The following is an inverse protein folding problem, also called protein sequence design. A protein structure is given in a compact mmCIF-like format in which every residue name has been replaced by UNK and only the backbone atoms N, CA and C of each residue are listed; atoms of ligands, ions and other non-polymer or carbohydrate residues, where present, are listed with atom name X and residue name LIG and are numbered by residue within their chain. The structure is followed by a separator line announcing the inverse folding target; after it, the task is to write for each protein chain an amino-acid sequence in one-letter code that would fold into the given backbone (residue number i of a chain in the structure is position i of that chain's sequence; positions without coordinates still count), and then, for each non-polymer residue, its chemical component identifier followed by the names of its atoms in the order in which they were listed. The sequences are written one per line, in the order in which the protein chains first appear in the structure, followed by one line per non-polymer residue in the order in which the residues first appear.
data_IF_281346292793
#
_entry.id   IF_281346292793
#
_cell.length_a   1.000
_cell.length_b   1.000
_cell.length_c   1.000
_cell.angle_alpha   90.00
_cell.angle_beta   90.00
_cell.angle_gamma   90.00
#
_symmetry.space_group_name_H-M   'P 1'
#
loop_
_entity.id
_entity.type
_entity.pdbx_description
1 polymer ?
#
# COMPACT_ATOMS: atom_id res chain seq x y z
N UNK A 1 41.92 -62.87 17.85
CA UNK A 1 41.73 -61.66 17.33
C UNK A 1 41.98 -60.43 17.95
N UNK A 2 42.64 -59.63 17.84
CA UNK A 2 42.97 -58.31 18.73
C UNK A 2 42.41 -57.47 19.65
N UNK A 3 41.84 -57.97 20.85
CA UNK A 3 41.29 -57.22 20.84
C UNK A 3 41.79 -55.75 21.26
N UNK A 4 42.64 -55.04 20.97
CA UNK A 4 43.47 -53.98 20.66
C UNK A 4 43.08 -53.38 19.67
N UNK A 5 42.31 -53.98 18.20
CA UNK A 5 42.48 -52.96 17.23
C UNK A 5 40.97 -53.08 17.60
N UNK A 6 40.07 -53.80 18.23
CA UNK A 6 38.26 -53.88 18.37
C UNK A 6 38.18 -52.17 18.86
N UNK A 7 39.03 -52.26 20.09
CA UNK A 7 39.39 -51.21 20.71
C UNK A 7 39.37 -49.57 20.09
N UNK A 8 40.39 -49.69 19.14
CA UNK A 8 41.22 -48.41 18.47
C UNK A 8 39.78 -48.64 17.53
N UNK A 9 38.74 -49.22 16.74
CA UNK A 9 38.12 -49.11 15.98
C UNK A 9 36.92 -48.33 16.75
N UNK A 10 36.49 -49.09 17.72
CA UNK A 10 35.27 -48.52 18.37
C UNK A 10 35.63 -46.81 18.68
N UNK A 11 36.97 -46.65 19.34
CA UNK A 11 36.94 -45.17 19.44
C UNK A 11 36.81 -44.55 18.55
N UNK A 12 37.12 -45.03 17.16
CA UNK A 12 37.11 -43.81 16.17
C UNK A 12 35.60 -43.29 16.01
N UNK A 13 35.01 -44.75 15.51
CA UNK A 13 33.68 -44.58 15.66
C UNK A 13 32.98 -43.84 16.37
N UNK A 14 32.99 -43.84 17.83
CA UNK A 14 32.87 -42.95 19.07
C UNK A 14 32.72 -41.30 18.75
N UNK A 15 34.24 -41.18 18.08
CA UNK A 15 34.47 -39.58 17.59
C UNK A 15 33.71 -39.59 16.25
N UNK A 16 33.54 -39.91 15.09
CA UNK A 16 32.86 -39.83 14.32
C UNK A 16 31.42 -38.87 14.32
N UNK A 17 30.87 -40.10 15.75
CA UNK A 17 29.12 -39.84 15.86
C UNK A 17 29.12 -38.24 16.62
N UNK A 18 30.47 -37.93 17.29
CA UNK A 18 30.11 -36.22 17.57
C UNK A 18 30.00 -35.10 16.88
N UNK A 19 30.60 -35.43 15.53
CA UNK A 19 31.32 -34.54 14.40
C UNK A 19 29.69 -34.44 13.69
N UNK A 20 28.74 -34.72 14.06
CA UNK A 20 27.27 -35.12 13.18
C UNK A 20 25.98 -33.86 13.55
N UNK A 21 26.43 -32.95 14.77
CA UNK A 21 25.53 -32.06 15.55
C UNK A 21 26.27 -30.52 15.31
N UNK A 22 26.56 -29.89 14.05
CA UNK A 22 26.92 -28.99 13.73
C UNK A 22 26.37 -28.55 12.48
N UNK A 23 24.96 -28.11 11.96
CA UNK A 23 24.13 -27.68 11.14
C UNK A 23 24.96 -26.08 11.94
N UNK A 24 25.53 -25.79 11.08
CA UNK A 24 25.94 -23.72 10.88
C UNK A 24 25.10 -22.94 10.70
N UNK A 25 23.30 -23.95 10.72
CA UNK A 25 22.12 -23.09 10.57
C UNK A 25 22.04 -22.22 11.76
N UNK A 26 22.37 -21.21 11.98
CA UNK A 26 21.84 -20.00 12.08
C UNK A 26 20.68 -19.29 11.60
N UNK A 27 19.67 -19.36 12.40
CA UNK A 27 18.71 -19.55 11.77
C UNK A 27 18.84 -17.40 11.15
N UNK A 28 17.99 -18.32 9.75
CA UNK A 28 18.45 -16.44 8.82
C UNK A 28 17.10 -15.73 9.42
N UNK A 29 16.66 -14.59 9.76
CA UNK A 29 15.87 -13.74 9.92
C UNK A 29 14.79 -14.00 8.96
N UNK A 30 13.72 -14.17 9.81
CA UNK A 30 12.68 -14.41 8.48
C UNK A 30 12.19 -13.07 8.46
N UNK A 31 11.73 -12.84 7.10
CA UNK A 31 11.42 -11.09 6.59
C UNK A 31 10.37 -10.78 6.86
N UNK A 32 10.31 -9.70 7.42
CA UNK A 32 8.78 -8.54 8.00
C UNK A 32 8.47 -8.41 6.66
N UNK A 33 7.45 -8.69 6.69
CA UNK A 33 6.55 -8.20 5.38
C UNK A 33 5.35 -6.98 5.78
N UNK A 34 5.11 -5.84 5.05
CA UNK A 34 4.95 -4.49 5.47
C UNK A 34 3.62 -4.85 4.12
N UNK A 35 2.71 -3.95 4.25
CA UNK A 35 1.33 -2.84 3.06
C UNK A 35 1.33 -1.68 3.03
N UNK A 36 1.98 -1.10 2.14
CA UNK A 36 2.32 0.52 2.05
C UNK A 36 1.45 1.36 0.94
N UNK A 37 0.85 2.35 0.95
CA UNK A 37 0.62 3.43 0.16
C UNK A 37 1.73 3.86 -0.23
N UNK A 38 2.12 3.69 -1.78
CA UNK A 38 3.35 4.09 -2.02
C UNK A 38 3.20 5.41 -3.46
N UNK A 39 4.50 6.15 -3.87
CA UNK A 39 4.74 6.36 -5.12
C UNK A 39 5.50 5.81 -5.23
N UNK A 40 4.87 5.62 -6.93
CA UNK A 40 6.57 4.84 -8.00
C UNK A 40 8.02 5.91 -8.20
N UNK A 41 8.84 5.86 -7.74
CA UNK A 41 9.99 6.96 -8.36
C UNK A 41 10.63 6.58 -9.74
N UNK A 42 10.93 5.34 -9.89
CA UNK A 42 11.14 4.43 -10.72
C UNK A 42 11.09 3.42 -10.79
N UNK A 43 10.28 2.95 -12.11
CA UNK A 43 10.54 1.61 -12.45
C UNK A 43 10.92 1.87 -13.91
N UNK A 44 12.09 0.52 -14.47
CA UNK A 44 12.28 0.18 -15.72
C UNK A 44 13.51 -0.89 -15.68
N UNK A 45 13.83 -1.41 -16.48
CA UNK A 45 14.42 -2.52 -16.73
C UNK A 45 16.34 -2.05 -16.98
N UNK A 46 16.72 -2.88 -16.27
CA UNK A 46 18.53 -2.67 -15.59
C UNK A 46 18.72 -1.32 -14.97
N UNK A 47 17.31 -0.84 -13.82
CA UNK A 47 17.49 0.33 -12.89
C UNK A 47 16.87 -0.26 -11.40
N UNK A 48 15.35 -1.35 -11.90
CA UNK A 48 15.10 -2.13 -10.35
C UNK A 48 13.56 -1.20 -10.34
N UNK A 49 13.19 -1.17 -9.34
CA UNK A 49 12.00 -0.16 -8.89
C UNK A 49 12.55 0.21 -7.47
N UNK A 50 12.28 1.53 -7.67
CA UNK A 50 12.47 2.81 -6.17
C UNK A 50 10.64 2.98 -6.04
N UNK A 51 10.71 2.94 -4.93
CA UNK A 51 9.37 3.29 -3.82
C UNK A 51 9.47 4.55 -3.13
N UNK A 52 8.52 5.57 -2.90
CA UNK A 52 8.57 6.49 -1.77
C UNK A 52 6.84 5.90 -0.70
N UNK A 53 7.37 5.78 0.10
CA UNK A 53 6.92 5.11 0.89
C UNK A 53 6.39 6.27 2.44
N UNK A 54 5.51 6.89 2.88
CA UNK A 54 5.02 7.15 4.51
C UNK A 54 4.25 7.19 4.97
N UNK A 55 3.94 6.02 6.31
CA UNK A 55 3.23 5.34 6.82
C UNK A 55 2.60 5.71 7.86
N UNK A 56 3.09 7.01 8.61
CA UNK A 56 2.27 7.88 9.29
C UNK A 56 2.63 9.39 8.83
N UNK A 57 1.31 10.60 9.64
CA UNK A 57 1.70 11.36 9.15
C UNK A 57 3.34 12.52 10.10
N UNK A 58 3.36 11.25 10.63
CA UNK A 58 4.58 11.67 11.37
C UNK A 58 6.21 11.08 10.79
N UNK A 59 5.92 10.20 10.83
CA UNK A 59 7.03 9.39 9.71
C UNK A 59 7.84 9.89 8.78
N UNK A 60 9.10 10.01 8.40
CA UNK A 60 9.57 10.64 7.08
C UNK A 60 9.42 9.78 5.40
N UNK A 61 9.75 10.27 4.62
CA UNK A 61 9.29 9.66 3.41
C UNK A 61 10.46 8.81 3.45
N UNK A 62 10.54 7.51 3.10
CA UNK A 62 11.30 6.44 2.87
C UNK A 62 11.35 5.90 1.54
N UNK A 63 12.79 5.75 0.99
CA UNK A 63 12.66 4.79 -0.27
C UNK A 63 12.97 3.72 -0.31
N UNK A 64 11.84 3.05 -0.83
CA UNK A 64 11.91 1.33 -1.04
C UNK A 64 12.63 0.94 -2.63
N UNK A 65 13.78 0.74 -2.36
CA UNK A 65 14.86 -0.10 -3.20
C UNK A 65 14.34 -1.03 -3.46
N UNK A 66 14.03 -2.12 -4.88
CA UNK A 66 14.34 -3.20 -5.43
C UNK A 66 14.52 -3.46 -6.58
N UNK A 67 15.26 -4.67 -6.96
CA UNK A 67 15.55 -5.36 -8.25
C UNK A 67 14.75 -5.79 -9.16
N UNK A 68 13.46 -6.04 -8.15
CA UNK A 68 12.57 -6.28 -9.17
C UNK A 68 12.01 -4.92 -10.20
N UNK A 69 11.76 -5.02 -11.40
CA UNK A 69 10.83 -3.92 -12.33
C UNK A 69 9.58 -4.40 -12.18
N UNK A 70 8.40 -3.07 -11.64
CA UNK A 70 7.26 -3.28 -11.74
C UNK A 70 6.91 -2.67 -13.19
N UNK A 71 6.21 -3.97 -14.30
CA UNK A 71 6.25 -3.32 -15.68
C UNK A 71 4.87 -2.62 -15.65
N UNK A 72 4.73 -1.45 -16.56
CA UNK A 72 3.65 -1.41 -16.75
C UNK A 72 3.51 -0.02 -15.76
N UNK A 73 4.24 -0.03 -14.44
CA UNK A 73 4.26 1.04 -13.73
C UNK A 73 4.59 2.74 -14.05
N UNK A 74 4.00 4.02 -13.83
CA UNK A 74 4.94 4.79 -14.25
C UNK A 74 5.29 5.91 -13.57
N UNK A 75 5.74 6.85 -13.55
CA UNK A 75 6.94 7.32 -12.33
C UNK A 75 5.66 8.70 -11.77
N UNK A 76 5.50 8.66 -10.49
CA UNK A 76 4.63 9.60 -9.93
C UNK A 76 2.97 8.47 -9.44
N UNK A 77 3.09 7.39 -10.10
CA UNK A 77 1.88 6.96 -9.71
C UNK A 77 1.68 5.84 -8.60
N UNK A 78 0.51 6.36 -8.11
CA UNK A 78 0.18 5.97 -6.83
C UNK A 78 -0.07 4.27 -6.49
N UNK A 79 0.20 3.52 -5.77
CA UNK A 79 0.29 2.20 -5.51
C UNK A 79 0.02 1.69 -4.43
N UNK A 80 -0.39 0.33 -4.46
CA UNK A 80 -0.52 -0.36 -2.79
C UNK A 80 0.83 -1.18 -2.92
N UNK A 81 1.22 -1.66 -2.27
CA UNK A 81 2.56 -2.03 -2.40
C UNK A 81 2.97 -3.24 -0.95
N UNK A 82 2.73 -4.17 -1.72
CA UNK A 82 3.28 -5.43 -0.52
C UNK A 82 4.48 -5.68 -0.49
N UNK A 83 5.54 -5.80 0.64
CA UNK A 83 6.76 -5.97 0.69
C UNK A 83 7.16 -6.51 1.59
N UNK A 84 8.69 -7.13 1.61
CA UNK A 84 9.32 -7.83 2.49
C UNK A 84 11.02 -6.74 2.64
N UNK A 85 11.22 -7.22 3.86
CA UNK A 85 12.73 -6.50 4.41
C UNK A 85 13.18 -7.18 5.32
N UNK A 86 14.29 -6.95 4.99
CA UNK A 86 15.14 -7.76 7.01
C UNK A 86 15.15 -6.92 8.09
N UNK A 87 14.57 -7.40 8.93
CA UNK A 87 14.27 -7.05 10.32
C UNK A 87 15.42 -6.61 10.98
N UNK A 88 16.62 -5.96 10.32
CA UNK A 88 17.68 -5.18 10.78
C UNK A 88 17.68 -3.76 10.20
N UNK A 89 16.77 -3.63 9.36
CA UNK A 89 16.42 -2.04 7.86
C UNK A 89 15.53 -1.67 8.57
N UNK A 90 16.09 -0.42 9.26
CA UNK A 90 15.08 0.43 9.66
C UNK A 90 14.62 1.71 8.71
N UNK A 91 13.51 1.87 8.74
CA UNK A 91 12.80 2.92 7.86
C UNK A 91 13.47 3.93 8.07
N UNK A 92 14.85 4.53 7.98
CA UNK A 92 14.47 6.10 8.55
C UNK A 92 15.61 6.16 7.23
N UNK A 93 16.25 5.88 6.40
CA UNK A 93 17.25 5.56 4.95
C UNK A 93 16.62 4.62 3.97
N UNK A 94 16.95 4.27 2.95
CA UNK A 94 16.61 3.53 1.71
C UNK A 94 16.25 2.56 2.50
N UNK A 95 15.69 1.68 2.08
CA UNK A 95 15.74 0.10 2.14
C UNK A 95 15.40 -0.79 1.30
N UNK A 96 16.30 -2.09 1.15
CA UNK A 96 16.30 -2.86 0.10
C UNK A 96 15.06 -3.61 0.79
N UNK A 97 14.21 -3.90 -0.06
CA UNK A 97 13.17 -4.75 -0.33
C UNK A 97 12.75 -5.57 -1.35
N UNK A 98 11.68 -6.75 -1.28
CA UNK A 98 11.74 -7.52 -2.39
C UNK A 98 10.16 -7.41 -2.05
N UNK A 99 9.66 -6.77 -3.63
CA UNK A 99 8.17 -6.07 -3.76
C UNK A 99 7.44 -7.57 -4.29
N UNK A 100 6.53 -8.17 -3.24
CA UNK A 100 5.95 -9.60 -3.61
C UNK A 100 4.36 -8.79 -4.39
N UNK A 101 4.20 -7.69 -4.32
CA UNK A 101 2.67 -7.49 -5.09
C UNK A 101 2.62 -6.17 -5.30
N UNK A 102 2.54 -5.33 -6.10
CA UNK A 102 2.01 -3.93 -6.66
C UNK A 102 0.73 -3.86 -7.21
N UNK A 103 -0.14 -2.86 -6.93
CA UNK A 103 -1.43 -2.35 -7.75
C UNK A 103 -1.52 -1.35 -8.07
N UNK A 104 -1.94 -0.78 -9.25
CA UNK A 104 -2.37 0.65 -9.26
C UNK A 104 -3.52 0.78 -8.58
N UNK A 105 -3.51 2.07 -7.64
CA UNK A 105 -4.96 2.21 -7.10
C UNK A 105 -6.08 3.75 -7.18
N UNK A 106 -6.97 3.90 -7.33
CA UNK A 106 -7.47 5.43 -7.98
C UNK A 106 -6.89 6.11 -6.77
N UNK A 107 -6.21 7.01 -7.46
CA UNK A 107 -5.65 8.37 -7.42
C UNK A 107 -5.74 9.70 -8.34
N UNK A 108 -5.37 11.02 -7.66
CA UNK A 108 -5.36 11.79 -8.33
C UNK A 108 -5.72 13.25 -7.70
N UNK A 109 -5.51 14.12 -8.00
CA UNK A 109 -5.56 15.52 -7.32
C UNK A 109 -7.00 15.76 -7.02
N UNK A 110 -7.97 16.07 -5.84
CA UNK A 110 -8.69 16.95 -5.42
C UNK A 110 -9.14 18.07 -5.74
N UNK A 111 -9.81 18.69 -6.69
CA UNK A 111 -10.52 19.39 -7.62
C UNK A 111 -12.41 19.68 -6.77
N UNK A 112 -12.23 21.38 -6.42
CA UNK A 112 -13.19 21.89 -6.70
C UNK A 112 -14.26 21.56 -7.16
N UNK A 113 -15.79 21.19 -6.84
CA UNK A 113 -16.69 21.65 -7.60
C UNK A 113 -17.89 21.95 -6.73
N UNK A 114 -18.93 22.69 -7.45
CA UNK A 114 -20.11 22.98 -6.74
C UNK A 114 -20.73 21.59 -6.44
N UNK A 115 -21.59 22.00 -5.44
CA UNK A 115 -22.21 20.33 -4.25
C UNK A 115 -23.49 20.60 -5.81
N UNK A 116 -23.76 21.42 -6.30
CA UNK A 116 -24.92 21.12 -7.56
C UNK A 116 -24.60 20.42 -8.67
N UNK A 117 -22.99 20.38 -8.82
CA UNK A 117 -22.39 19.46 -9.68
C UNK A 117 -22.36 18.00 -9.31
N UNK A 118 -21.88 17.89 -8.14
CA UNK A 118 -21.29 17.14 -7.46
C UNK A 118 -22.81 16.21 -7.26
N UNK A 119 -23.71 16.65 -7.12
CA UNK A 119 -25.18 16.14 -6.93
C UNK A 119 -25.53 15.05 -8.46
N UNK A 120 -25.10 15.57 -9.31
CA UNK A 120 -24.91 15.00 -10.52
C UNK A 120 -24.30 14.15 -10.93
N UNK A 121 -23.23 14.12 -10.09
CA UNK A 121 -22.33 13.12 -10.99
C UNK A 121 -22.59 11.74 -10.22
N UNK A 122 -21.76 10.81 -11.06
CA UNK A 122 -22.56 9.30 -10.30
C UNK A 122 -21.99 8.92 -8.91
N UNK A 123 -22.36 8.34 -7.90
CA UNK A 123 -21.71 8.69 -6.37
C UNK A 123 -21.50 6.70 -6.36
N UNK A 124 -20.44 6.64 -5.65
CA UNK A 124 -19.74 5.45 -5.34
C UNK A 124 -20.86 5.08 -3.97
N UNK A 125 -20.84 3.54 -3.96
CA UNK A 125 -21.59 2.96 -3.15
C UNK A 125 -20.24 2.17 -2.15
N UNK A 126 -19.87 2.75 -1.15
CA UNK A 126 -18.67 2.30 -0.35
C UNK A 126 -18.94 2.55 1.34
N UNK A 127 -18.46 1.66 1.92
CA UNK A 127 -17.64 2.16 3.81
C UNK A 127 -16.21 2.45 3.92
N UNK A 128 -16.06 3.21 4.49
CA UNK A 128 -14.64 3.46 5.10
C UNK A 128 -14.31 2.32 5.94
N UNK A 129 -13.15 1.84 5.54
CA UNK A 129 -12.39 0.86 6.65
C UNK A 129 -11.42 1.76 7.52
N UNK A 130 -10.86 2.56 6.81
CA UNK A 130 -9.58 3.80 6.96
C UNK A 130 -9.33 4.13 5.99
N UNK A 131 -9.32 6.05 7.18
CA UNK A 131 -8.63 7.36 6.09
C UNK A 131 -7.84 7.62 7.01
N UNK A 132 -6.56 8.18 6.33
CA UNK A 132 -4.91 8.78 6.64
C UNK A 132 -4.75 9.52 6.18
N UNK A 133 -4.37 11.33 6.51
CA UNK A 133 -3.87 11.72 5.76
C UNK A 133 -2.62 12.13 5.91
N UNK A 134 -1.43 11.65 4.95
CA UNK A 134 0.13 11.15 4.96
C UNK A 134 0.72 12.34 4.38
N UNK A 135 1.23 13.24 4.36
CA UNK A 135 1.73 14.25 3.23
C UNK A 135 1.13 15.09 3.06
N UNK A 136 0.46 14.95 1.32
CA UNK A 136 -0.31 15.41 0.80
C UNK A 136 -1.49 14.75 0.43
N UNK A 137 -1.22 13.66 0.61
CA UNK A 137 -2.35 11.99 0.05
C UNK A 137 -3.01 11.94 1.60
N UNK A 138 -4.48 11.49 0.94
CA UNK A 138 -5.53 11.21 1.92
C UNK A 138 -5.65 9.40 1.16
N UNK A 139 -5.19 8.70 2.00
CA UNK A 139 -4.97 7.67 1.79
C UNK A 139 -6.54 7.08 2.86
N UNK A 140 -6.41 5.54 1.84
CA UNK A 140 -8.15 4.99 2.31
C UNK A 140 -8.24 3.53 2.06
N UNK A 141 -8.60 3.10 3.09
CA UNK A 141 -9.40 1.32 2.35
C UNK A 141 -10.67 1.24 3.12
N UNK A 142 -11.45 1.21 1.73
CA UNK A 142 -12.65 1.04 2.01
C UNK A 142 -13.11 -0.37 1.44
N UNK A 143 -14.58 -0.57 1.21
CA UNK A 143 -15.31 -1.67 0.45
C UNK A 143 -16.19 -0.76 -0.12
N UNK A 144 -16.00 -1.60 -1.63
CA UNK A 144 -16.71 -0.81 -2.56
C UNK A 144 -17.80 -1.71 -3.12
N UNK A 145 -19.16 -1.45 -3.18
CA UNK A 145 -20.26 -2.34 -3.82
C UNK A 145 -20.39 -1.89 -5.17
N UNK A 146 -19.81 -2.94 -6.07
CA UNK A 146 -19.60 -2.93 -7.10
C UNK A 146 -20.29 -4.23 -8.04
N UNK A 147 -20.54 -4.45 -9.60
CA UNK A 147 -20.71 -5.37 -9.34
C UNK A 147 -19.84 -5.54 -11.09
N UNK A 148 -18.88 -4.55 -11.46
CA UNK A 148 -17.62 -4.38 -12.09
C UNK A 148 -16.41 -4.78 -11.89
N UNK A 149 -15.33 -5.27 -12.72
CA UNK A 149 -14.16 -6.21 -11.94
C UNK A 149 -13.39 -4.34 -11.79
N UNK A 150 -12.88 -3.52 -12.36
CA UNK A 150 -12.59 -2.41 -12.12
C UNK A 150 -13.19 -0.98 -11.56
N UNK A 151 -13.26 -0.88 -10.26
CA UNK A 151 -14.31 -0.06 -9.93
C UNK A 151 -13.09 1.60 -9.97
N UNK A 152 -13.98 2.51 -11.07
CA UNK A 152 -13.06 3.49 -11.58
C UNK A 152 -14.06 4.67 -10.50
N UNK A 153 -13.30 5.51 -9.62
CA UNK A 153 -13.67 6.68 -8.70
C UNK A 153 -12.30 7.47 -8.92
N UNK A 154 -13.37 8.79 -8.11
CA UNK A 154 -12.29 10.01 -8.03
C UNK A 154 -12.94 10.54 -6.49
N UNK A 155 -12.14 11.73 -6.52
CA UNK A 155 -12.26 12.50 -5.24
C UNK A 155 -12.74 13.98 -5.62
N UNK A 156 -13.48 14.01 -5.02
CA UNK A 156 -13.99 16.10 -5.39
C UNK A 156 -14.32 16.47 -4.10
N UNK A 157 -14.09 17.74 -4.20
CA UNK A 157 -14.21 18.70 -2.76
C UNK A 157 -15.31 19.74 -3.66
N UNK A 158 -16.15 19.99 -2.17
CA UNK A 158 -16.99 21.08 -2.49
C UNK A 158 -16.36 22.58 -2.14
N UNK A 159 -16.56 23.06 -3.48
CA UNK A 159 -15.83 24.50 -3.14
C UNK A 159 -16.65 25.43 -2.10
N UNK A 160 -17.35 25.21 -1.55
CA UNK A 160 -18.31 25.95 -0.46
C UNK A 160 -16.95 25.83 0.88
N UNK A 161 -16.43 24.57 0.66
CA UNK A 161 -16.14 24.49 2.03
C UNK A 161 -14.59 24.57 1.99
N UNK A 162 -13.86 24.94 0.70
CA UNK A 162 -12.53 25.04 0.53
C UNK A 162 -11.95 26.49 1.22
N UNK A 163 -12.76 27.34 1.63
CA UNK A 163 -12.09 28.57 2.95
C UNK A 163 -12.13 27.60 4.80
N UNK A 164 -12.92 26.93 4.80
CA UNK A 164 -13.32 26.54 6.04
C UNK A 164 -12.57 25.56 6.61
N UNK A 165 -12.82 25.63 7.88
CA UNK A 165 -11.72 24.92 9.07
C UNK A 165 -11.55 23.37 8.75
N UNK A 166 -12.16 22.75 7.88
CA UNK A 166 -13.07 20.95 7.37
C UNK A 166 -13.40 21.56 5.84
N UNK A 167 -12.71 20.81 5.00
CA UNK A 167 -13.03 20.48 3.24
C UNK A 167 -13.82 19.10 3.31
N UNK A 168 -15.22 19.40 2.94
CA UNK A 168 -15.84 18.48 2.77
C UNK A 168 -15.58 18.14 0.78
N UNK A 169 -15.41 16.45 1.37
CA UNK A 169 -15.01 15.78 -0.14
C UNK A 169 -15.97 14.53 -0.32
N UNK A 170 -15.98 14.05 -1.48
CA UNK A 170 -17.45 13.09 -1.77
C UNK A 170 -15.93 12.28 -3.21
N UNK A 171 -16.20 10.99 -2.98
CA UNK A 171 -16.33 9.75 -4.27
C UNK A 171 -17.30 9.91 -4.76
N UNK A 172 -16.80 9.78 -6.22
CA UNK A 172 -17.59 10.24 -7.32
C UNK A 172 -16.87 8.83 -8.46
N UNK A 173 -17.65 8.15 -9.09
CA UNK A 173 -17.36 7.11 -10.18
C UNK A 173 -17.97 7.35 -11.46
N UNK A 174 -17.34 6.66 -12.23
CA UNK A 174 -18.21 5.96 -13.05
C UNK A 174 -18.98 4.94 -13.04
N UNK A 175 -20.14 4.97 -13.46
CA UNK A 175 -20.73 3.39 -13.88
C UNK A 175 -20.43 2.63 -14.40
N UNK A 176 -19.91 1.49 -14.42
CA UNK A 176 -19.21 0.01 -15.02
C UNK A 176 -20.89 -0.46 -15.57
N UNK A 177 -20.67 -1.02 -16.28
CA UNK A 177 -21.79 -1.66 -16.74
C UNK A 177 -22.99 -2.47 -15.71
N UNK A 178 -24.10 -2.35 -16.00
CA UNK A 178 -25.23 -2.97 -15.13
C UNK A 178 -25.63 -4.43 -15.02
N UNK A 179 -25.18 -5.51 -15.61
CA UNK A 179 -25.00 -6.54 -15.96
C UNK A 179 -24.58 -7.32 -14.79
N UNK A 180 -24.72 -7.66 -13.76
CA UNK A 180 -24.79 -9.02 -12.48
C UNK A 180 -24.87 -8.14 -10.64
N UNK A 181 -24.48 -9.29 -9.72
CA UNK A 181 -25.15 -9.20 -9.00
C UNK A 181 -24.00 -7.93 -8.09
N UNK A 182 -24.08 -7.21 -7.45
CA UNK A 182 -23.34 -6.54 -6.98
C UNK A 182 -22.85 -7.30 -5.95
N UNK A 183 -21.60 -7.04 -5.36
CA UNK A 183 -20.25 -7.45 -4.53
C UNK A 183 -20.10 -6.95 -3.60
N UNK A 184 -19.11 -6.58 -2.61
CA UNK A 184 -18.48 -6.17 -1.37
C UNK A 184 -17.12 -6.24 -1.94
N UNK A 185 -16.24 -5.32 -2.45
CA UNK A 185 -15.36 -5.52 -2.43
C UNK A 185 -14.19 -4.55 -1.88
N UNK A 186 -13.13 -5.24 -1.60
CA UNK A 186 -11.92 -4.37 -0.80
C UNK A 186 -11.40 -3.66 -1.92
N UNK A 187 -11.17 -2.16 -1.63
CA UNK A 187 -10.19 -1.35 -2.48
C UNK A 187 -9.35 -0.40 -1.38
N UNK A 188 -8.39 0.24 -1.99
CA UNK A 188 -7.36 1.52 -1.97
C UNK A 188 -7.54 2.41 -2.72
N UNK A 189 -7.27 3.54 -2.16
CA UNK A 189 -7.33 4.81 -2.86
C UNK A 189 -6.43 5.92 -1.96
N UNK A 190 -5.36 6.57 -3.25
CA UNK A 190 -4.66 7.69 -2.58
C UNK A 190 -5.10 9.06 -3.23
N UNK A 191 -5.40 10.01 -2.83
CA UNK A 191 -5.72 10.96 -3.47
C UNK A 191 -5.11 12.72 -2.62
N UNK A 192 -4.97 13.19 -4.44
CA UNK A 192 -3.89 14.50 -3.61
C UNK A 192 -4.55 15.35 -3.03
N UNK A 193 -4.50 16.14 -2.17
CA UNK A 193 -5.19 17.01 -1.36
C UNK A 193 -4.71 18.26 -0.91
N UNK A 194 -3.20 18.61 -1.63
CA UNK A 194 -2.73 19.85 -1.15
C UNK A 194 -2.94 20.85 -1.81
N UNK A 195 -4.00 20.65 -2.91
CA UNK A 195 -4.35 21.91 -3.51
C UNK A 195 -5.78 22.12 -2.94
N UNK A 196 -6.41 21.77 -1.96
CA UNK A 196 -7.21 21.95 -1.45
C UNK A 196 -7.58 22.11 0.09
N UNK A 197 -6.48 21.46 0.98
CA UNK A 197 -5.97 21.56 2.05
C UNK A 197 -4.65 21.35 2.68
N UNK A 198 -3.71 22.48 1.98
CA UNK A 198 -2.26 22.84 2.21
C UNK A 198 -2.09 22.55 3.43
N UNK A 199 -2.84 23.21 4.46
CA UNK A 199 -2.55 23.28 5.79
C UNK A 199 -2.74 21.85 6.66
N UNK A 200 -1.71 20.98 7.04
CA UNK A 200 -1.71 20.05 7.81
C UNK A 200 -2.62 19.64 8.99
N UNK A 201 -3.07 20.44 9.76
CA UNK A 201 -4.60 20.89 10.49
C UNK A 201 -5.56 20.72 9.92
N UNK A 202 -5.49 21.57 8.54
CA UNK A 202 -7.11 21.08 7.87
C UNK A 202 -7.33 20.08 7.92
N UNK A 203 -8.87 20.04 8.26
CA UNK A 203 -9.23 18.64 8.40
C UNK A 203 -10.03 18.43 6.90
N UNK A 204 -10.05 16.80 6.55
CA UNK A 204 -10.88 16.46 5.58
C UNK A 204 -12.11 15.46 5.35
N UNK A 205 -13.38 15.95 5.64
CA UNK A 205 -14.23 14.97 5.73
C UNK A 205 -14.55 14.38 4.58
N UNK A 206 -14.67 13.40 4.64
CA UNK A 206 -15.91 11.95 3.98
C UNK A 206 -16.83 12.36 3.91
N UNK A 207 -17.77 13.01 2.92
CA UNK A 207 -19.26 12.86 2.82
C UNK A 207 -19.96 12.27 2.16
N UNK A 208 -20.85 11.22 2.77
CA UNK A 208 -21.81 10.43 1.41
C UNK A 208 -23.17 11.87 1.01
N UNK A 209 -23.57 11.67 -0.15
CA UNK A 209 -24.34 12.29 -0.80
C UNK A 209 -26.06 11.35 -0.55
N UNK A 210 -26.80 11.74 0.82
CA UNK A 210 -27.75 11.09 0.73
C UNK A 210 -28.85 11.09 -0.58
N UNK A 211 -29.10 10.08 -1.03
CA UNK A 211 -29.44 9.75 -1.90
C UNK A 211 -31.15 10.06 -2.10
N UNK A 212 -31.58 10.47 -0.72
CA UNK A 212 -33.11 9.99 -0.49
C UNK A 212 -33.65 11.35 -0.85
N UNK A 213 -33.18 12.71 -1.58
CA UNK A 213 -33.76 13.66 -2.09
C UNK A 213 -33.65 13.77 -3.72
N UNK A 214 -33.68 13.05 -4.03
CA UNK A 214 -34.34 12.43 -5.68
C UNK A 214 -35.89 12.27 -5.48
#
# INVERSE_FOLDING_TARGET
MNNKLMYTLLCCLALALMSSCGSNDTPQPTPVSFTDFATVVASGEGQGTQLDIQRTPSSPVVRLSSSQTLEGAKVGQRIVAYWQANPADTVLRPVPAVIRSASAIPSGTVRGHSLDEIRRMSHVCYKVLSATRVGDYLNMQLTVQSNARDTRFTMVADEATLGQGTVDCYLVGENLPEDGAYVNRRAYASFDVSGIAPQPDRQVRLCNIDQTDR
#
